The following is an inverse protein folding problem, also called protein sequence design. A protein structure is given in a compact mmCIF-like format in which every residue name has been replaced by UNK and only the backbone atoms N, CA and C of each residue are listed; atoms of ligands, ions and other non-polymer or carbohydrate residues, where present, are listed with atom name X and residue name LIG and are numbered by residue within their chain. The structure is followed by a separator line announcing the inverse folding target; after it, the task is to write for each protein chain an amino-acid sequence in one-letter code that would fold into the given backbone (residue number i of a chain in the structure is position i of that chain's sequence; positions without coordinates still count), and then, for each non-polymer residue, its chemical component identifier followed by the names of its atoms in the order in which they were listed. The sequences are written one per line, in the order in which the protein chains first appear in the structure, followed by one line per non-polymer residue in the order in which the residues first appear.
data_IF_743718826079
#
_entry.id   IF_743718826079
#
_cell.length_a   1.000
_cell.length_b   1.000
_cell.length_c   1.000
_cell.angle_alpha   90.00
_cell.angle_beta   90.00
_cell.angle_gamma   90.00
#
_symmetry.space_group_name_H-M   'P 1'
#
loop_
_entity.id
_entity.type
_entity.pdbx_description
1 polymer ?
#
# COMPACT_ATOMS: atom_id res chain seq x y z
N UNK A 1 -0.92 21.91 -5.85
CA UNK A 1 -1.76 21.06 -6.66
C UNK A 1 -1.49 19.60 -7.62
N UNK A 2 -1.10 19.11 -6.25
CA UNK A 2 -0.11 17.91 -6.82
C UNK A 2 0.24 16.62 -5.80
N UNK A 3 -0.88 16.88 -5.08
CA UNK A 3 -0.74 15.64 -3.93
C UNK A 3 -1.65 14.60 -3.75
N UNK A 4 -2.98 15.02 -4.92
CA UNK A 4 -3.78 13.91 -5.06
C UNK A 4 -3.51 12.70 -5.86
N UNK A 5 -3.15 13.07 -6.70
CA UNK A 5 -2.33 12.14 -8.02
C UNK A 5 -1.20 11.53 -7.63
N UNK A 6 -0.11 11.63 -6.95
CA UNK A 6 0.84 11.12 -6.29
C UNK A 6 -0.01 10.07 -5.71
N UNK A 7 -1.18 10.52 -4.94
CA UNK A 7 -1.50 9.65 -3.69
C UNK A 7 -2.06 8.01 -4.27
N UNK A 8 -3.12 8.51 -5.42
CA UNK A 8 -3.82 7.37 -6.12
C UNK A 8 -2.73 6.71 -6.79
N UNK A 9 -1.64 7.06 -7.37
CA UNK A 9 -0.61 6.30 -8.25
C UNK A 9 0.16 5.22 -6.28
N UNK A 10 0.27 6.38 -5.93
CA UNK A 10 0.98 5.41 -4.41
C UNK A 10 0.21 4.06 -4.17
N UNK A 11 -0.98 4.00 -4.05
CA UNK A 11 -2.01 3.34 -3.14
C UNK A 11 -2.26 2.13 -4.32
N UNK A 12 -2.36 2.35 -5.37
CA UNK A 12 -2.15 1.54 -6.59
C UNK A 12 -0.95 0.48 -6.11
N UNK A 13 0.11 0.97 -6.41
CA UNK A 13 1.65 0.48 -6.24
C UNK A 13 1.84 -0.32 -5.04
N UNK A 14 0.63 0.02 -3.54
CA UNK A 14 1.02 -0.60 -2.77
C UNK A 14 0.03 -1.82 -2.67
N UNK A 15 -1.39 -1.86 -3.46
CA UNK A 15 -1.59 -2.93 -3.21
C UNK A 15 -1.32 -4.22 -4.37
N UNK A 16 -0.50 -3.66 -5.21
CA UNK A 16 -0.09 -4.60 -5.99
C UNK A 16 1.40 -5.22 -5.40
N UNK A 17 1.84 -4.65 -4.69
CA UNK A 17 2.94 -5.54 -3.84
C UNK A 17 2.50 -5.92 -2.78
N UNK A 18 0.93 -5.77 -1.95
CA UNK A 18 0.79 -6.42 -1.29
C UNK A 18 -0.40 -7.78 -1.63
N UNK A 19 -0.76 -7.67 -3.05
CA UNK A 19 -1.27 -8.65 -3.66
C UNK A 19 -0.13 -10.17 -3.88
N UNK A 20 1.20 -8.88 -4.25
CA UNK A 20 2.28 -10.39 -4.29
C UNK A 20 2.71 -11.11 -3.51
N UNK A 21 2.63 -10.03 -2.10
CA UNK A 21 2.87 -10.51 -0.77
C UNK A 21 2.34 -11.72 -0.32
N UNK A 22 1.12 -11.56 -0.34
CA UNK A 22 0.09 -12.54 -0.45
C UNK A 22 -0.01 -13.76 -0.93
N UNK A 23 0.51 -13.69 -2.48
CA UNK A 23 0.67 -14.64 -3.68
C UNK A 23 1.98 -15.28 -3.41
N UNK A 24 2.98 -14.64 -2.07
CA UNK A 24 4.41 -15.18 -2.02
C UNK A 24 3.89 -16.13 -0.60
N UNK A 25 3.40 -15.58 0.20
CA UNK A 25 2.61 -16.57 1.43
C UNK A 25 2.14 -17.79 1.44
N UNK A 26 1.09 -17.49 0.23
CA UNK A 26 0.69 -19.19 -0.14
C UNK A 26 1.27 -19.52 -1.23
N UNK A 27 2.45 -19.28 -1.82
CA UNK A 27 3.37 -20.36 -2.53
C UNK A 27 4.19 -21.05 -1.35
N UNK A 28 4.94 -20.39 -0.37
CA UNK A 28 6.07 -20.26 0.23
C UNK A 28 5.80 -20.60 1.63
N UNK A 29 4.14 -20.44 2.43
CA UNK A 29 4.33 -20.16 3.51
C UNK A 29 5.20 -18.92 4.46
N UNK A 30 4.62 -19.29 6.13
CA UNK A 30 5.74 -18.74 6.22
C UNK A 30 7.36 -19.01 6.61
N UNK A 31 8.38 -17.66 5.89
CA UNK A 31 9.64 -17.68 5.73
C UNK A 31 10.71 -17.10 6.65
N UNK A 32 11.65 -17.82 7.64
CA UNK A 32 12.10 -17.36 8.42
C UNK A 32 14.20 -17.23 7.84
N UNK A 33 14.62 -16.03 7.54
CA UNK A 33 16.26 -16.33 7.15
C UNK A 33 16.68 -15.72 7.82
N UNK A 34 18.13 -15.56 8.21
CA UNK A 34 19.18 -14.76 8.65
C UNK A 34 18.94 -13.46 8.01
N UNK A 35 19.70 -12.69 8.69
CA UNK A 35 19.84 -11.29 7.48
C UNK A 35 20.75 -11.37 6.75
N UNK A 36 21.92 -11.81 7.02
CA UNK A 36 22.91 -11.59 6.20
C UNK A 36 23.57 -10.14 5.78
N UNK A 37 23.60 -9.42 6.60
CA UNK A 37 23.47 -7.76 6.88
C UNK A 37 24.91 -8.14 7.78
N UNK A 38 25.46 -6.83 7.55
CA UNK A 38 26.81 -6.98 8.53
C UNK A 38 28.16 -5.69 7.97
N UNK A 39 28.81 -5.34 8.51
CA UNK A 39 30.21 -4.41 7.60
C UNK A 39 30.77 -5.29 7.02
N UNK A 40 30.96 -6.19 6.79
CA UNK A 40 31.31 -7.33 5.39
C UNK A 40 31.06 -6.31 4.00
N UNK A 41 29.68 -6.32 3.82
CA UNK A 41 29.24 -5.04 3.07
C UNK A 41 29.34 -3.43 2.83
N UNK A 42 30.29 -3.10 3.94
CA UNK A 42 30.92 -1.73 3.95
C UNK A 42 31.27 -0.93 2.91
N UNK A 43 32.26 -1.67 2.15
CA UNK A 43 32.76 -1.66 0.74
C UNK A 43 32.00 -1.47 0.27
N UNK A 44 31.03 -2.12 -0.34
CA UNK A 44 30.23 -2.00 -1.34
C UNK A 44 29.04 -0.81 -0.99
N UNK A 45 28.43 -0.64 -0.10
CA UNK A 45 27.99 0.61 0.24
C UNK A 45 28.89 1.53 -0.04
N UNK A 46 29.73 1.99 0.48
CA UNK A 46 30.71 2.56 -0.31
C UNK A 46 30.59 2.98 -1.61
N UNK A 47 31.23 1.99 -2.45
CA UNK A 47 31.37 1.79 -3.81
C UNK A 47 29.79 2.32 -4.58
N UNK A 48 28.60 1.73 -4.06
CA UNK A 48 27.34 2.26 -4.49
C UNK A 48 26.95 4.13 -4.44
N UNK A 49 27.43 4.36 -3.18
CA UNK A 49 27.19 5.78 -2.80
C UNK A 49 28.31 6.50 -3.73
N UNK A 50 29.75 6.24 -3.85
CA UNK A 50 30.22 7.13 -4.89
C UNK A 50 29.54 6.95 -6.15
N UNK A 51 29.02 5.72 -7.08
CA UNK A 51 28.68 5.62 -8.34
C UNK A 51 27.71 6.76 -8.25
N UNK A 52 26.47 6.80 -7.03
CA UNK A 52 25.40 7.72 -7.12
C UNK A 52 25.70 8.92 -7.18
N UNK A 53 26.33 9.64 -6.26
CA UNK A 53 27.30 10.58 -6.63
C UNK A 53 27.78 11.19 -7.83
N UNK A 54 28.37 10.25 -8.38
CA UNK A 54 29.16 10.87 -9.60
C UNK A 54 27.65 10.77 -10.52
N UNK A 55 27.50 9.87 -10.90
CA UNK A 55 26.23 9.59 -12.06
C UNK A 55 25.35 11.28 -11.78
N UNK A 56 25.19 11.52 -10.44
CA UNK A 56 24.26 12.78 -10.11
C UNK A 56 24.97 13.45 -10.42
N UNK A 57 26.56 14.40 -10.34
CA UNK A 57 27.22 15.17 -10.75
C UNK A 57 27.61 15.00 -11.77
N UNK A 58 27.11 13.99 -12.88
CA UNK A 58 27.09 13.70 -14.61
C UNK A 58 25.53 14.18 -14.89
N UNK A 59 24.56 14.43 -13.93
CA UNK A 59 23.68 14.58 -15.02
C UNK A 59 22.87 13.02 -15.50
N UNK A 60 23.57 12.15 -15.07
CA UNK A 60 23.52 10.48 -15.79
C UNK A 60 22.91 9.80 -15.03
N UNK A 61 22.27 10.47 -13.86
CA UNK A 61 21.70 9.61 -12.43
C UNK A 61 20.30 8.74 -12.88
N UNK A 62 20.41 7.70 -12.01
CA UNK A 62 19.29 6.58 -13.14
C UNK A 62 18.42 5.83 -11.18
N UNK A 63 17.25 5.64 -11.78
CA UNK A 63 17.15 4.73 -10.17
C UNK A 63 17.62 3.26 -10.23
N UNK A 64 18.31 2.52 -10.82
CA UNK A 64 19.48 1.87 -10.71
C UNK A 64 20.44 2.46 -9.41
N UNK A 65 20.97 3.77 -9.77
CA UNK A 65 22.12 4.17 -9.43
C UNK A 65 21.50 4.38 -7.85
N UNK A 66 20.19 4.52 -7.03
CA UNK A 66 19.58 5.46 -5.82
C UNK A 66 19.25 4.15 -5.43
N UNK A 67 18.77 3.37 -6.35
CA UNK A 67 18.24 1.91 -5.40
C UNK A 67 19.47 0.77 -5.06
N UNK A 68 20.52 0.65 -5.72
CA UNK A 68 21.71 0.18 -5.56
C UNK A 68 22.64 0.43 -3.95
N UNK A 69 22.50 2.10 -3.93
CA UNK A 69 22.76 2.37 -3.10
C UNK A 69 22.22 2.53 -1.46
N UNK A 70 20.95 2.70 -1.79
CA UNK A 70 20.11 2.80 -0.37
C UNK A 70 20.37 0.76 -0.23
N UNK A 71 19.80 -0.14 -1.32
CA UNK A 71 20.22 -1.62 -0.51
C UNK A 71 21.32 -2.10 0.03
N UNK A 72 22.55 -1.27 -0.75
CA UNK A 72 23.92 -1.89 -0.19
C UNK A 72 23.76 -0.81 1.07
N UNK A 73 23.41 0.26 1.21
CA UNK A 73 23.50 0.75 2.96
C UNK A 73 22.55 0.09 3.82
N UNK A 74 21.77 -0.34 3.14
CA UNK A 74 21.05 -1.59 4.44
C UNK A 74 21.65 -3.12 4.50
N UNK A 75 22.57 -3.67 3.52
CA UNK A 75 23.43 -4.82 3.42
C UNK A 75 24.07 -4.33 4.44
N UNK A 76 25.13 -3.09 4.89
CA UNK A 76 25.93 -2.53 6.11
C UNK A 76 25.52 -2.73 7.34
N UNK A 77 24.53 -2.47 7.67
CA UNK A 77 23.97 -2.23 8.56
C UNK A 77 23.69 -3.63 9.33
N UNK A 78 24.00 -3.61 10.47
CA UNK A 78 24.19 -4.76 11.52
C UNK A 78 23.14 -4.67 12.75
N UNK A 79 22.64 -3.42 12.88
CA UNK A 79 21.56 -3.02 14.06
C UNK A 79 20.10 -3.37 13.63
N UNK A 80 19.52 -4.30 14.69
CA UNK A 80 18.15 -4.58 13.66
C UNK A 80 17.07 -2.99 13.57
N UNK A 81 16.85 -2.27 14.24
CA UNK A 81 16.19 -1.20 14.24
C UNK A 81 16.28 -0.75 13.12
N UNK A 82 18.10 0.22 12.73
CA UNK A 82 18.24 0.59 11.56
C UNK A 82 18.08 -0.13 10.45
N UNK A 83 18.33 -1.19 10.36
CA UNK A 83 18.26 -2.57 9.16
C UNK A 83 16.77 -2.55 8.78
N UNK A 84 16.16 -2.26 9.88
CA UNK A 84 14.39 -1.92 9.56
C UNK A 84 14.38 -0.88 8.40
N UNK A 85 15.13 0.61 9.02
CA UNK A 85 14.89 1.59 8.46
C UNK A 85 15.13 1.69 6.94
N UNK A 86 16.37 1.03 6.64
CA UNK A 86 17.40 0.98 5.92
C UNK A 86 16.63 0.58 4.47
N UNK A 87 16.09 -0.72 4.71
CA UNK A 87 14.97 -1.86 4.13
C UNK A 87 13.60 -0.80 3.90
N UNK A 88 13.40 -0.30 5.04
CA UNK A 88 11.96 0.90 4.43
C UNK A 88 12.15 1.93 3.26
N UNK A 89 13.64 2.22 3.52
CA UNK A 89 13.97 3.37 2.62
C UNK A 89 14.06 2.87 1.20
N UNK A 90 14.74 1.66 1.13
CA UNK A 90 15.13 0.82 0.27
C UNK A 90 13.72 0.56 -0.72
N UNK A 91 12.96 -0.08 0.05
CA UNK A 91 11.25 -0.50 -0.52
C UNK A 91 10.83 1.08 -1.29
N UNK A 92 10.93 2.15 -0.50
CA UNK A 92 10.33 3.57 -0.74
C UNK A 92 10.79 3.95 -2.00
N UNK A 93 11.83 3.46 -2.51
CA UNK A 93 12.37 3.72 -3.57
C UNK A 93 12.29 2.98 -4.80
N UNK A 94 12.11 1.69 -4.27
CA UNK A 94 11.82 0.75 -5.27
C UNK A 94 10.17 1.23 -5.86
N UNK A 95 9.06 1.74 -4.57
CA UNK A 95 7.89 2.18 -4.78
C UNK A 95 7.67 3.39 -5.96
N UNK A 96 8.95 4.01 -5.69
CA UNK A 96 9.06 5.73 -6.30
C UNK A 96 9.67 5.17 -7.63
N UNK A 97 10.11 4.03 -7.85
CA UNK A 97 10.50 3.80 -9.47
C UNK A 97 9.69 3.28 -9.93
N UNK A 98 8.65 2.29 -9.83
CA UNK A 98 7.57 1.96 -10.13
C UNK A 98 6.36 2.82 -10.53
N UNK A 99 6.35 3.54 -9.78
CA UNK A 99 5.49 4.91 -10.00
C UNK A 99 5.67 5.59 -11.18
N UNK A 100 7.22 6.30 -11.26
CA UNK A 100 8.11 6.72 -12.11
C UNK A 100 8.00 5.79 -13.54
N UNK A 101 7.98 4.44 -13.85
CA UNK A 101 7.83 3.88 -14.70
C UNK A 101 6.67 4.00 -15.01
N UNK A 102 5.76 3.48 -14.15
CA UNK A 102 3.81 3.42 -14.43
C UNK A 102 3.75 5.14 -15.40
N UNK A 103 4.61 6.28 -14.83
CA UNK A 103 4.02 7.25 -15.63
C UNK A 103 5.05 7.63 -16.99
N UNK A 104 6.29 6.76 -16.89
CA UNK A 104 7.23 6.96 -18.15
C UNK A 104 6.43 6.54 -19.09
N UNK A 105 6.23 4.84 -19.39
CA UNK A 105 5.70 4.01 -19.84
C UNK A 105 4.08 3.76 -20.08
N UNK A 106 3.63 4.29 -19.65
CA UNK A 106 2.05 4.33 -19.46
C UNK A 106 1.71 2.76 -19.08
N UNK A 107 1.80 2.13 -18.08
CA UNK A 107 0.99 1.24 -17.82
C UNK A 107 -0.40 1.47 -18.14
N UNK A 108 -0.58 0.67 -19.55
CA UNK A 108 -1.83 0.65 -19.42
C UNK A 108 -3.19 0.78 -18.20
N UNK A 109 -3.24 1.74 -17.78
CA UNK A 109 -4.56 2.32 -17.14
C UNK A 109 -5.03 2.08 -18.76
N UNK A 110 -6.20 1.14 -19.06
CA UNK A 110 -7.18 1.45 -19.70
C UNK A 110 -7.60 2.54 -20.57
N UNK A 111 -6.76 3.84 -20.29
CA UNK A 111 -6.96 5.09 -21.06
C UNK A 111 -5.93 5.99 -20.83
N UNK A 112 -5.44 6.41 -21.89
CA UNK A 112 -4.61 7.24 -22.20
C UNK A 112 -4.38 8.26 -22.15
N UNK A 113 -3.15 9.22 -22.03
CA UNK A 113 -2.85 10.51 -21.80
C UNK A 113 -3.93 11.57 -22.60
N UNK A 114 -4.86 12.63 -21.69
CA UNK A 114 -4.78 13.66 -22.48
C UNK A 114 -5.61 14.37 -21.07
N UNK A 115 -4.58 15.05 -20.32
CA UNK A 115 -4.63 16.13 -19.01
C UNK A 115 -5.70 15.83 -18.11
N UNK A 116 -4.78 15.31 -17.27
CA UNK A 116 -5.76 14.89 -15.95
C UNK A 116 -6.68 14.04 -15.78
N UNK A 117 -6.38 13.08 -16.40
CA UNK A 117 -7.26 11.57 -16.66
C UNK A 117 -7.46 11.08 -15.04
N UNK A 118 -8.83 11.37 -14.79
CA UNK A 118 -9.42 10.39 -13.21
C UNK A 118 -8.97 9.29 -13.08
N UNK A 119 -8.43 9.20 -11.98
CA UNK A 119 -8.23 8.25 -11.17
C UNK A 119 -9.33 7.13 -11.31
N UNK A 120 -9.31 6.01 -11.57
CA UNK A 120 -10.61 5.41 -11.58
C UNK A 120 -11.19 4.89 -10.31
N UNK A 121 -11.65 5.62 -9.34
CA UNK A 121 -12.19 5.26 -8.22
C UNK A 121 -13.70 4.27 -8.49
N UNK A 122 -13.36 3.19 -7.38
CA UNK A 122 -14.67 3.02 -6.70
C UNK A 122 -15.63 3.93 -6.02
N UNK A 123 -16.82 4.24 -6.17
CA UNK A 123 -17.83 5.35 -6.26
C UNK A 123 -18.78 4.82 -5.37
N UNK A 124 -19.71 5.48 -4.33
CA UNK A 124 -20.81 4.83 -4.20
C UNK A 124 -21.81 5.32 -5.12
N UNK A 125 -23.61 4.94 -5.68
CA UNK A 125 -24.18 4.47 -6.58
C UNK A 125 -24.75 6.41 -6.95
N UNK A 126 -24.66 7.05 -6.27
CA UNK A 126 -25.30 8.35 -5.88
C UNK A 126 -24.50 9.13 -6.80
N UNK A 127 -23.09 9.15 -6.06
CA UNK A 127 -21.89 9.95 -6.75
C UNK A 127 -22.03 10.38 -8.09
N UNK A 128 -22.67 9.56 -9.23
CA UNK A 128 -22.55 10.31 -10.32
C UNK A 128 -23.47 11.20 -10.46
N UNK A 129 -24.98 10.97 -10.08
CA UNK A 129 -25.70 11.85 -9.79
C UNK A 129 -25.56 13.21 -9.23
N UNK A 130 -24.77 12.96 -8.04
CA UNK A 130 -24.33 14.37 -7.42
C UNK A 130 -23.58 15.03 -8.06
N UNK A 131 -22.48 14.80 -8.66
CA UNK A 131 -21.78 15.13 -9.60
C UNK A 131 -22.51 15.80 -11.12
N UNK A 132 -23.68 15.26 -11.15
CA UNK A 132 -24.13 15.92 -12.85
C UNK A 132 -25.08 17.19 -11.70
N UNK A 133 -26.08 17.38 -10.51
CA UNK A 133 -26.35 18.13 -9.92
C UNK A 133 -25.41 19.27 -9.73
N UNK A 134 -24.10 19.09 -9.83
CA UNK A 134 -23.38 20.11 -9.87
C UNK A 134 -22.56 20.54 -10.83
N UNK A 135 -23.32 20.03 -12.50
CA UNK A 135 -23.32 20.96 -13.50
C UNK A 135 -21.90 20.05 -14.45
N UNK A 136 -21.68 19.16 -13.69
CA UNK A 136 -20.44 18.30 -13.70
C UNK A 136 -21.03 17.19 -14.75
N UNK A 137 -20.35 16.35 -16.19
CA UNK A 137 -20.99 15.82 -16.60
C UNK A 137 -19.57 14.27 -16.22
N UNK A 138 -20.14 12.88 -15.55
CA UNK A 138 -19.26 12.09 -14.73
C UNK A 138 -19.06 10.98 -15.77
N UNK A 139 -17.59 10.28 -15.98
CA UNK A 139 -17.75 9.41 -16.97
C UNK A 139 -17.53 8.31 -15.83
N UNK A 140 -18.93 6.86 -16.36
CA UNK A 140 -18.80 5.72 -15.34
C UNK A 140 -18.78 4.89 -16.19
N UNK A 141 -18.10 4.10 -15.75
CA UNK A 141 -18.74 2.40 -16.09
C UNK A 141 -19.12 1.30 -15.30
N UNK A 142 -19.54 0.25 -15.12
CA UNK A 142 -19.90 -0.82 -14.55
C UNK A 142 -18.58 -2.12 -14.81
N UNK A 143 -18.20 -2.38 -13.78
CA UNK A 143 -16.77 -3.29 -13.48
C UNK A 143 -17.65 -4.90 -12.75
N UNK A 144 -17.06 -6.02 -13.43
CA UNK A 144 -17.56 -7.24 -13.07
C UNK A 144 -16.68 -7.77 -12.14
N UNK A 145 -17.44 -8.87 -11.27
CA UNK A 145 -17.01 -9.42 -10.56
C UNK A 145 -15.75 -9.40 -10.03
N UNK A 146 -14.87 -10.12 -10.70
CA UNK A 146 -13.12 -10.30 -10.41
C UNK A 146 -12.93 -8.77 -10.18
N UNK A 147 -12.89 -7.52 -10.86
CA UNK A 147 -12.50 -6.55 -11.40
C UNK A 147 -12.82 -5.86 -9.80
N UNK A 148 -14.69 -5.94 -9.29
CA UNK A 148 -15.06 -5.56 -8.47
C UNK A 148 -14.61 -5.56 -6.83
N UNK A 149 -14.23 -6.74 -6.66
CA UNK A 149 -13.41 -7.74 -5.42
C UNK A 149 -12.38 -6.95 -5.00
N UNK A 150 -11.33 -6.64 -6.22
CA UNK A 150 -10.05 -5.66 -6.52
C UNK A 150 -10.34 -4.34 -6.17
N UNK A 151 -11.22 -4.04 -6.19
CA UNK A 151 -11.95 -2.67 -6.12
C UNK A 151 -12.41 -2.05 -5.47
N UNK A 152 -12.94 -3.38 -4.26
CA UNK A 152 -13.21 -3.17 -2.98
C UNK A 152 -12.50 -3.16 -1.87
N UNK A 153 -10.91 -3.94 -2.40
CA UNK A 153 -10.38 -4.34 -1.61
C UNK A 153 -8.94 -2.78 -1.58
N UNK A 154 -8.81 -2.68 -2.58
CA UNK A 154 -8.49 -1.07 -2.63
C UNK A 154 -8.67 0.03 -2.15
N UNK A 155 -10.67 0.25 -2.30
CA UNK A 155 -11.42 1.04 -1.67
C UNK A 155 -11.37 0.86 -0.20
N UNK A 156 -10.69 -0.38 0.51
CA UNK A 156 -10.82 -0.58 1.87
C UNK A 156 -9.36 0.06 2.24
N UNK A 157 -8.64 0.35 1.70
CA UNK A 157 -7.36 0.78 1.92
C UNK A 157 -6.98 2.28 1.65
N UNK A 158 -7.81 2.56 1.05
CA UNK A 158 -8.16 4.46 0.70
C UNK A 158 -8.84 4.96 1.78
N UNK A 159 -9.56 4.12 2.27
CA UNK A 159 -11.14 4.47 3.58
C UNK A 159 -9.94 4.50 4.81
N UNK A 160 -9.35 3.19 5.41
CA UNK A 160 -8.41 3.17 6.25
C UNK A 160 -7.61 4.66 6.50
N UNK A 161 -6.47 4.80 5.38
CA UNK A 161 -5.44 5.53 5.05
C UNK A 161 -5.72 7.09 5.27
N UNK A 162 -7.44 7.45 4.71
CA UNK A 162 -8.14 8.67 5.18
C UNK A 162 -8.18 8.58 6.37
N UNK A 163 -8.78 7.96 7.18
CA UNK A 163 -9.03 7.35 8.32
C UNK A 163 -7.79 8.14 9.38
N UNK A 164 -6.70 7.05 8.94
CA UNK A 164 -5.88 7.41 9.91
C UNK A 164 -4.66 8.85 9.83
N UNK A 165 -5.09 9.31 8.45
CA UNK A 165 -4.67 10.59 8.26
C UNK A 165 -5.38 11.63 9.13
N UNK A 166 -6.73 11.59 8.97
CA UNK A 166 -7.38 12.69 9.58
C UNK A 166 -7.84 12.83 10.75
N UNK A 167 -8.11 11.39 11.57
CA UNK A 167 -8.48 10.89 12.58
C UNK A 167 -9.92 11.11 12.41
N UNK A 168 -10.82 11.33 11.53
CA UNK A 168 -12.26 11.43 11.64
C UNK A 168 -13.30 10.49 11.20
N UNK A 169 -14.29 10.93 12.14
CA UNK A 169 -15.29 9.46 12.34
C UNK A 169 -15.93 9.56 11.30
N UNK A 170 -15.96 10.27 10.22
CA UNK A 170 -17.11 9.87 9.06
C UNK A 170 -15.91 9.14 8.20
N UNK A 171 -14.87 9.08 8.04
CA UNK A 171 -14.14 8.15 7.37
C UNK A 171 -14.03 6.36 8.10
N UNK A 172 -14.57 6.54 9.37
CA UNK A 172 -14.94 5.06 9.96
C UNK A 172 -16.79 5.06 9.28
N UNK A 173 -17.17 5.63 8.70
CA UNK A 173 -18.54 5.33 8.20
C UNK A 173 -18.18 4.94 7.01
N UNK A 174 -17.21 5.35 6.37
CA UNK A 174 -16.71 4.80 4.44
C UNK A 174 -16.36 3.40 5.18
N UNK A 175 -15.35 3.06 6.11
CA UNK A 175 -15.09 1.94 6.16
C UNK A 175 -15.33 1.19 6.24
N UNK A 176 -16.89 1.24 6.83
CA UNK A 176 -17.83 0.13 7.54
C UNK A 176 -18.80 -0.10 5.96
N UNK A 177 -19.09 0.71 5.25
CA UNK A 177 -19.57 0.58 3.99
C UNK A 177 -18.49 -0.17 3.38
N UNK A 178 -17.66 -0.58 3.04
CA UNK A 178 -16.59 -1.26 2.35
C UNK A 178 -16.45 -2.40 3.08
N UNK A 179 -16.77 -2.58 4.01
CA UNK A 179 -16.42 -3.91 5.03
C UNK A 179 -17.97 -4.90 4.98
N UNK A 180 -18.87 -3.95 4.37
CA UNK A 180 -20.15 -4.15 3.94
C UNK A 180 -20.37 -4.91 3.20
N UNK A 181 -20.03 -4.17 1.73
CA UNK A 181 -20.01 -4.18 0.33
C UNK A 181 -18.57 -6.07 0.48
N UNK A 182 -17.67 -6.16 1.11
CA UNK A 182 -17.18 -6.99 1.24
C UNK A 182 -17.42 -8.30 1.63
N UNK A 183 -18.14 -7.99 3.01
CA UNK A 183 -19.59 -8.94 3.55
C UNK A 183 -19.74 -9.74 2.19
N UNK A 184 -20.87 -8.96 1.60
CA UNK A 184 -21.82 -9.42 0.69
C UNK A 184 -21.12 -10.58 -0.46
N UNK A 185 -19.52 -9.91 -0.70
CA UNK A 185 -18.75 -10.87 -1.45
C UNK A 185 -18.58 -12.52 -1.11
N UNK A 186 -18.44 -12.20 0.06
CA UNK A 186 -18.51 -13.88 0.97
C UNK A 186 -19.80 -14.42 1.22
N UNK A 187 -20.68 -13.52 0.67
CA UNK A 187 -22.39 -13.90 0.94
C UNK A 187 -22.73 -13.98 2.32
N UNK A 188 -21.99 -12.81 2.89
CA UNK A 188 -22.43 -12.62 4.14
C UNK A 188 -23.11 -11.43 5.04
N UNK A 189 -24.50 -11.23 5.36
CA UNK A 189 -25.61 -10.68 5.31
C UNK A 189 -25.08 -10.13 6.66
N UNK A 190 -25.02 -8.26 6.63
CA UNK A 190 -24.44 -7.49 7.68
C UNK A 190 -24.66 -7.67 9.06
N UNK A 191 -26.01 -8.62 9.18
CA UNK A 191 -26.42 -8.86 10.97
C UNK A 191 -25.48 -10.08 10.71
N UNK A 192 -25.20 -10.97 9.88
CA UNK A 192 -24.58 -12.34 10.36
C UNK A 192 -22.89 -11.80 10.85
N UNK A 193 -22.45 -10.38 10.11
CA UNK A 193 -21.61 -9.75 10.40
C UNK A 193 -21.24 -9.43 11.60
N UNK A 194 -22.35 -8.59 12.32
CA UNK A 194 -22.34 -8.38 13.21
C UNK A 194 -22.29 -9.58 14.79
N UNK A 195 -23.39 -10.21 13.94
CA UNK A 195 -22.77 -11.57 14.86
C UNK A 195 -22.17 -12.01 15.14
N UNK A 196 -21.21 -12.46 14.43
CA UNK A 196 -19.82 -12.91 14.35
C UNK A 196 -18.90 -12.03 15.09
N UNK A 197 -19.26 -10.85 14.96
CA UNK A 197 -18.28 -9.52 15.68
C UNK A 197 -18.27 -9.83 17.23
N UNK A 198 -20.02 -9.96 17.81
CA UNK A 198 -20.19 -9.87 18.65
C UNK A 198 -20.04 -11.32 19.87
N UNK A 199 -20.08 -12.24 18.85
CA UNK A 199 -19.47 -13.83 19.31
C UNK A 199 -17.99 -13.41 19.70
N UNK A 200 -17.43 -13.07 19.28
CA UNK A 200 -16.20 -12.50 19.51
C UNK A 200 -15.76 -11.91 20.51
N UNK A 201 -16.75 -10.66 20.58
CA UNK A 201 -16.34 -9.95 21.75
C UNK A 201 -17.01 -10.31 23.23
N UNK A 202 -17.29 -11.18 22.84
CA UNK A 202 -17.96 -12.08 24.36
C UNK A 202 -17.09 -13.81 24.76
N UNK A 203 -16.48 -13.48 23.97
CA UNK A 203 -15.51 -15.05 23.82
C UNK A 203 -14.07 -14.28 24.03
N UNK A 204 -13.78 -13.50 23.53
CA UNK A 204 -12.59 -13.05 23.90
C UNK A 204 -12.17 -11.41 24.30
N UNK A 205 -13.14 -10.93 25.00
CA UNK A 205 -13.35 -9.17 24.97
C UNK A 205 -13.19 -8.02 24.29
N UNK A 206 -13.39 -7.11 24.17
CA UNK A 206 -13.06 -6.16 23.12
C UNK A 206 -11.80 -5.28 23.47
N UNK A 207 -11.77 -4.26 22.86
CA UNK A 207 -10.54 -3.39 22.81
C UNK A 207 -10.52 -2.48 24.17
N UNK A 208 -11.51 -2.51 25.16
CA UNK A 208 -12.21 -1.15 26.02
C UNK A 208 -10.74 -1.60 27.27
N UNK A 209 -10.18 -2.59 27.47
CA UNK A 209 -8.66 -2.29 28.64
C UNK A 209 -7.49 -2.13 28.14
N UNK A 210 -7.58 -1.19 26.78
CA UNK A 210 -6.39 -0.86 26.14
C UNK A 210 -5.17 -1.57 26.05
N UNK A 211 -5.13 -3.31 26.51
CA UNK A 211 -4.13 -4.12 26.47
C UNK A 211 -2.70 -3.89 25.38
N UNK A 212 -1.71 -3.61 25.64
CA UNK A 212 -1.21 -4.21 24.40
C UNK A 212 -0.27 -5.12 24.95
N UNK A 213 -0.03 -6.46 24.09
CA UNK A 213 0.69 -7.88 24.34
C UNK A 213 1.78 -7.69 24.21
N UNK A 214 3.17 -7.91 24.74
CA UNK A 214 4.27 -8.35 24.31
C UNK A 214 4.90 -9.16 24.95
N UNK A 215 5.51 -10.06 23.86
CA UNK A 215 5.78 -11.62 23.96
C UNK A 215 7.25 -11.39 24.10
N UNK A 216 7.80 -11.68 25.47
CA UNK A 216 9.23 -12.04 25.11
C UNK A 216 9.56 -13.72 23.92
N UNK A 217 10.77 -13.47 23.24
CA UNK A 217 11.51 -14.82 22.90
C UNK A 217 11.60 -15.57 23.79
N UNK A 218 11.07 -16.78 24.20
CA UNK A 218 11.46 -17.29 24.83
C UNK A 218 13.74 -17.03 24.99
N UNK A 219 14.49 -17.01 26.23
CA UNK A 219 15.60 -17.66 26.37
C UNK A 219 15.43 -18.84 26.77
N UNK A 220 15.68 -19.90 25.46
CA UNK A 220 16.48 -20.46 25.30
C UNK A 220 17.60 -20.81 25.33
#
# INVERSE_FOLDING_TARGET
MGTEETTGSLDRVLADIADERAAQDRRWGPQEFPDGTGPEHAAAAERAKRACAEASRRGELTWRHVLTEEFCEALAESDPARLRAELVQTAAVAVKWIQSLDSRHGVPSPEGDRGGAPAEKLVRDRIPDIIRASGREPSVRVVGDGEYASLLRAKLYEEVAEYVACGDAEELADVLEVVHALAALHGVAPEELERRRAAKAAERGGFADRLVLRLDADRT
#
